data_IF_685132803823
#
_entry.id   IF_685132803823
#
_cell.length_a   1.000
_cell.length_b   1.000
_cell.length_c   1.000
_cell.angle_alpha   90.00
_cell.angle_beta   90.00
_cell.angle_gamma   90.00
#
_symmetry.space_group_name_H-M   'P 1'
#
loop_
_entity.id
_entity.type
_entity.pdbx_description
1 polymer ?
#
# COMPACT_ATOMS: atom_id res chain seq x y z
N UNK A 1 13.01 13.53 7.57
CA UNK A 1 12.46 13.40 6.53
C UNK A 1 13.03 11.36 6.35
N UNK A 2 13.78 11.24 6.66
CA UNK A 2 14.63 9.69 7.10
C UNK A 2 13.85 8.77 7.65
N UNK A 3 13.33 9.46 9.14
CA UNK A 3 12.33 8.76 10.12
C UNK A 3 10.84 7.79 9.33
N UNK A 4 10.60 8.84 8.22
CA UNK A 4 9.41 8.69 7.60
C UNK A 4 9.85 7.42 6.16
N UNK A 5 11.00 7.81 5.59
CA UNK A 5 11.61 6.63 4.72
C UNK A 5 11.83 5.52 5.22
N UNK A 6 12.39 5.45 6.57
CA UNK A 6 12.69 4.05 7.74
C UNK A 6 11.46 3.50 7.80
N UNK A 7 10.13 3.76 8.00
CA UNK A 7 8.70 3.04 8.31
C UNK A 7 8.37 2.54 6.91
N UNK A 8 8.70 2.51 5.48
CA UNK A 8 8.51 1.93 4.51
C UNK A 8 9.63 1.45 4.00
N UNK A 9 10.64 1.39 4.42
CA UNK A 9 11.90 0.79 3.81
C UNK A 9 11.47 -1.14 4.11
N UNK A 10 11.97 -1.63 2.53
CA UNK A 10 11.80 -3.07 2.40
C UNK A 10 10.25 -3.33 2.20
N UNK A 11 9.10 -2.23 2.18
CA UNK A 11 7.92 -2.63 1.99
C UNK A 11 7.04 -1.83 0.66
N UNK A 12 7.93 -1.23 -0.20
CA UNK A 12 7.50 -0.85 -1.67
C UNK A 12 8.34 -1.89 -2.65
N UNK A 13 7.52 -2.04 -3.58
CA UNK A 13 6.54 -3.23 -4.85
C UNK A 13 6.61 -2.61 -5.99
N UNK A 14 7.57 -3.09 -6.88
CA UNK A 14 6.85 -2.60 -8.43
C UNK A 14 6.22 -4.25 -8.87
N UNK A 15 5.24 -3.97 -9.06
CA UNK A 15 4.44 -4.88 -10.07
C UNK A 15 4.20 -5.19 -11.24
N UNK A 16 3.85 -5.47 -12.43
CA UNK A 16 3.68 -5.27 -13.73
C UNK A 16 2.64 -6.55 -13.90
N UNK A 17 1.34 -5.87 -13.94
CA UNK A 17 0.10 -6.88 -13.85
C UNK A 17 -0.77 -6.62 -15.43
N UNK A 18 -1.36 -7.26 -15.97
CA UNK A 18 -2.55 -7.04 -16.85
C UNK A 18 -3.86 -5.54 -16.37
N UNK A 19 -3.89 -5.14 -17.64
CA UNK A 19 -4.59 -3.84 -17.40
C UNK A 19 -5.80 -4.14 -16.67
N UNK A 20 -6.85 -5.03 -17.22
CA UNK A 20 -7.99 -5.79 -16.69
C UNK A 20 -7.27 -6.29 -15.20
N UNK A 21 -6.66 -6.45 -14.68
CA UNK A 21 -6.39 -6.98 -13.21
C UNK A 21 -6.20 -5.79 -12.19
N UNK A 22 -5.95 -4.74 -12.87
CA UNK A 22 -5.76 -3.48 -11.60
C UNK A 22 -6.64 -3.03 -10.99
N UNK A 23 -8.14 -3.04 -10.67
CA UNK A 23 -8.87 -2.81 -9.75
C UNK A 23 -9.06 -3.56 -8.97
N UNK A 24 -8.89 -5.08 -9.49
CA UNK A 24 -8.66 -6.44 -8.30
C UNK A 24 -7.66 -6.10 -7.31
N UNK A 25 -5.97 -5.69 -7.98
CA UNK A 25 -4.92 -5.38 -7.24
C UNK A 25 -4.94 -5.00 -6.40
N UNK A 26 -6.49 -3.30 -6.74
CA UNK A 26 -6.30 -1.74 -5.76
C UNK A 26 -7.33 -2.73 -4.64
N UNK A 27 -8.15 -3.20 -4.75
CA UNK A 27 -8.43 -4.21 -3.81
C UNK A 27 -8.48 -4.64 -2.47
N UNK A 28 -6.89 -5.68 -3.25
CA UNK A 28 -6.29 -6.32 -2.19
C UNK A 28 -4.66 -5.85 -1.44
N UNK A 29 -4.47 -4.77 -2.75
CA UNK A 29 -3.17 -4.33 -2.02
C UNK A 29 -3.41 -2.99 -1.98
N UNK A 30 -2.46 -1.52 -1.47
CA UNK A 30 -1.86 -0.72 -1.05
C UNK A 30 -1.23 0.09 -2.50
N UNK A 31 -1.83 0.45 -3.72
CA UNK A 31 -1.04 0.49 -5.03
C UNK A 31 -1.52 2.25 -4.59
N UNK A 32 0.18 2.92 -4.63
CA UNK A 32 0.34 4.27 -4.77
C UNK A 32 0.47 5.03 -5.92
N UNK A 33 1.35 4.47 -6.64
CA UNK A 33 1.04 4.59 -8.46
C UNK A 33 0.78 3.60 -9.43
N UNK A 34 0.71 3.87 -10.34
CA UNK A 34 0.51 3.28 -11.55
C UNK A 34 0.69 4.00 -12.88
N UNK A 35 1.99 3.03 -13.84
CA UNK A 35 2.37 3.53 -15.33
C UNK A 35 1.58 2.51 -16.16
N UNK A 36 0.88 2.95 -17.21
CA UNK A 36 0.61 1.84 -18.39
C UNK A 36 2.18 1.77 -19.32
N UNK A 37 2.69 1.13 -19.77
CA UNK A 37 3.53 0.47 -20.40
C UNK A 37 3.13 -0.65 -21.57
N UNK A 38 3.91 -1.16 -22.64
CA UNK A 38 3.57 -1.78 -23.51
C UNK A 38 3.60 -3.41 -23.11
N UNK A 39 3.93 -3.82 -21.56
CA UNK A 39 4.37 -4.83 -21.09
C UNK A 39 3.13 -4.92 -20.32
N UNK A 40 2.53 -3.98 -19.72
CA UNK A 40 1.64 -3.87 -18.48
C UNK A 40 1.64 -2.79 -17.91
N UNK A 41 0.92 -2.75 -16.90
CA UNK A 41 0.66 -2.07 -15.92
C UNK A 41 1.78 -2.05 -15.18
N UNK A 42 2.44 -1.12 -14.74
CA UNK A 42 3.53 -0.95 -13.71
C UNK A 42 2.94 -0.20 -12.63
N UNK A 43 2.37 -1.17 -11.41
CA UNK A 43 2.03 -0.75 -10.08
C UNK A 43 3.19 -1.11 -8.98
N UNK A 44 2.78 0.42 -8.39
CA UNK A 44 3.61 0.64 -7.47
C UNK A 44 2.77 0.23 -6.30
N UNK A 45 3.22 -0.99 -5.06
CA UNK A 45 2.68 -1.50 -4.34
C UNK A 45 3.33 -0.68 -3.10
N UNK A 46 2.51 -0.73 -1.54
CA UNK A 46 3.02 -0.83 -0.07
C UNK A 46 2.70 -1.67 0.36
N UNK A 47 3.51 -2.31 1.21
CA UNK A 47 3.38 -3.16 2.34
C UNK A 47 4.33 -4.52 2.40
N UNK A 48 3.68 -5.15 3.48
CA UNK A 48 4.80 -6.06 4.22
C UNK A 48 5.10 -7.50 3.04
N UNK A 49 3.99 -7.55 2.82
CA UNK A 49 4.19 -8.90 1.79
C UNK A 49 3.28 -8.63 0.49
N UNK A 50 4.62 -8.07 -0.55
CA UNK A 50 3.70 -8.52 -1.91
C UNK A 50 3.37 -9.54 -2.52
N UNK A 51 2.74 -9.64 -3.80
CA UNK A 51 2.33 -10.49 -4.30
C UNK A 51 3.51 -11.09 -5.42
N UNK A 52 3.03 -12.31 -5.48
CA UNK A 52 4.19 -13.35 -6.78
C UNK A 52 4.42 -12.62 -7.91
N UNK A 53 5.99 -11.90 -7.68
CA UNK A 53 6.47 -11.81 -9.17
C UNK A 53 6.18 -10.63 -8.74
N UNK A 54 6.28 -9.49 -7.62
CA UNK A 54 6.51 -7.99 -7.88
C UNK A 54 7.96 -7.92 -7.37
N UNK A 55 8.92 -7.30 -7.78
CA UNK A 55 9.73 -6.48 -7.40
C UNK A 55 9.99 -5.79 -6.03
N UNK A 56 11.39 -5.68 -5.25
CA UNK A 56 11.61 -4.50 -4.69
C UNK A 56 12.08 -3.49 -4.83
N UNK A 57 11.45 -2.37 -4.32
CA UNK A 57 11.96 -1.12 -5.04
C UNK A 57 12.26 -0.22 -4.22
N UNK A 58 13.08 0.89 -4.21
CA UNK A 58 13.68 1.53 -3.01
C UNK A 58 12.54 2.62 -2.59
N UNK A 59 12.14 2.87 -1.40
CA UNK A 59 10.96 3.64 -0.97
C UNK A 59 11.17 5.33 -1.12
N UNK A 60 10.28 6.03 -1.86
CA UNK A 60 10.54 7.78 -1.86
C UNK A 60 9.85 8.54 -0.84
N UNK A 61 9.67 9.45 -0.68
CA UNK A 61 8.96 9.99 0.43
C UNK A 61 7.65 10.06 -0.57
N UNK A 62 7.10 9.97 -1.42
CA UNK A 62 5.51 9.72 -1.45
C UNK A 62 5.16 8.45 -1.08
N UNK A 63 5.82 7.46 -1.00
CA UNK A 63 5.52 5.90 -0.66
C UNK A 63 5.47 6.45 0.91
N UNK A 64 6.62 7.00 1.13
CA UNK A 64 6.46 7.10 3.04
C UNK A 64 4.90 7.74 3.63
N UNK A 65 4.74 8.90 2.74
CA UNK A 65 3.70 9.96 3.20
C UNK A 65 2.27 8.85 3.09
N UNK A 66 1.99 8.46 1.88
CA UNK A 66 0.89 7.51 1.48
C UNK A 66 0.48 6.67 2.31
N UNK A 67 1.86 5.86 3.30
CA UNK A 67 2.02 4.39 4.04
C UNK A 67 1.41 5.14 4.95
N UNK A 68 2.12 6.43 5.05
CA UNK A 68 1.85 7.10 7.19
C UNK A 68 -0.11 7.02 6.68
N UNK A 69 -0.28 7.93 5.99
CA UNK A 69 -2.31 8.40 5.64
C UNK A 69 -2.83 6.80 5.94
N UNK A 70 -2.54 5.75 4.98
CA UNK A 70 -3.24 4.68 5.01
C UNK A 70 -3.48 4.04 6.29
N UNK A 71 -1.94 3.85 6.72
CA UNK A 71 -2.01 3.63 8.54
C UNK A 71 -3.28 4.33 9.37
N UNK A 72 -2.92 5.11 8.99
CA UNK A 72 -4.00 6.42 9.81
C UNK A 72 -5.46 6.28 9.44
N UNK A 73 -5.73 5.95 8.35
CA UNK A 73 -7.64 5.71 7.82
C UNK A 73 -7.53 4.64 8.94
N UNK A 74 -6.77 3.18 8.54
CA UNK A 74 -7.27 2.08 9.22
C UNK A 74 -7.04 2.03 10.30
N UNK A 75 -6.40 2.78 11.29
CA UNK A 75 -6.43 3.30 12.77
C UNK A 75 -7.83 3.91 12.84
N UNK A 76 -8.20 5.04 12.02
CA UNK A 76 -9.91 5.76 12.48
C UNK A 76 -10.96 4.75 12.06
N UNK A 77 -11.17 3.61 11.57
CA UNK A 77 -11.61 2.61 11.10
C UNK A 77 -11.86 1.56 12.00
N UNK A 78 -11.17 1.66 13.06
CA UNK A 78 -11.74 0.62 14.46
C UNK A 78 -13.23 0.73 14.86
N UNK A 79 -13.49 0.38 15.03
CA UNK A 79 -14.99 0.30 15.97
C UNK A 79 -15.20 0.22 17.38
N UNK A 80 -15.25 1.35 18.20
CA UNK A 80 -15.35 1.46 19.68
C UNK A 80 -16.22 0.43 19.88
N UNK A 81 -15.97 -0.83 20.06
CA UNK A 81 -17.50 -1.84 21.18
C UNK A 81 -17.10 -1.35 22.50
N UNK A 82 -18.06 -0.90 22.81
CA UNK A 82 -18.86 -0.80 23.61
C UNK A 82 -18.24 -0.50 25.11
N UNK A 83 -18.04 0.46 25.97
CA UNK A 83 -18.69 0.41 27.37
C UNK A 83 -19.90 0.90 27.66
N UNK A 84 -20.65 -0.10 27.78
CA UNK A 84 -22.30 -0.05 27.54
C UNK A 84 -23.01 -1.25 28.42
N UNK A 85 -22.66 -2.00 29.26
CA UNK A 85 -23.76 -2.36 29.90
C UNK A 85 -23.33 -2.13 31.29
N UNK A 86 -24.56 -2.02 31.80
CA UNK A 86 -25.30 -1.71 33.57
C UNK A 86 -25.53 -3.07 34.09
N UNK A 87 -24.90 -2.77 35.57
CA UNK A 87 -25.43 -3.65 36.47
C UNK A 87 -25.17 -2.83 37.43
#
# INVERSE_FOLDING_TARGET
PEELLRRVEGKVWEWVIPSADLNAARQRYLVSNTARRSDGVHARLLGETPPDGAQPVTANLEDAYLFCLAQHRAATVSPSVEAGVVA
#
